data_IF_989072112763
#
_entry.id   IF_989072112763
#
_cell.length_a   1.000
_cell.length_b   1.000
_cell.length_c   1.000
_cell.angle_alpha   90.00
_cell.angle_beta   90.00
_cell.angle_gamma   90.00
#
_symmetry.space_group_name_H-M   'P 1'
#
loop_
_entity.id
_entity.type
_entity.pdbx_description
1 polymer ?
#
# COMPACT_ATOMS: atom_id res chain seq x y z
N UNK A 1 3.97 -3.62 -13.28
CA UNK A 1 4.06 -4.29 -14.10
C UNK A 1 5.00 -5.18 -14.38
N UNK A 2 5.89 -3.84 -15.12
CA UNK A 2 7.38 -5.38 -15.94
C UNK A 2 7.85 -6.01 -14.86
N UNK A 3 8.36 -5.59 -13.34
CA UNK A 3 9.17 -6.23 -12.33
C UNK A 3 8.36 -7.61 -12.00
N UNK A 4 6.65 -7.60 -11.41
CA UNK A 4 5.45 -8.50 -11.46
C UNK A 4 6.20 -9.14 -12.67
N UNK A 5 6.34 -9.08 -13.96
CA UNK A 5 6.06 -10.03 -14.97
C UNK A 5 7.60 -10.66 -14.87
N UNK A 6 8.20 -10.16 -15.13
CA UNK A 6 9.72 -10.25 -14.44
C UNK A 6 10.12 -11.64 -13.62
N UNK A 7 9.16 -11.10 -12.42
CA UNK A 7 9.16 -12.25 -10.97
C UNK A 7 8.34 -12.70 -11.44
N UNK A 8 7.56 -13.47 -12.05
CA UNK A 8 6.72 -14.46 -11.89
C UNK A 8 7.27 -15.62 -11.62
N UNK A 9 6.61 -16.54 -10.68
CA UNK A 9 6.67 -17.66 -10.48
C UNK A 9 5.67 -18.80 -10.48
N UNK A 10 4.48 -18.23 -10.41
CA UNK A 10 3.42 -18.60 -10.76
C UNK A 10 2.19 -17.97 -11.40
N UNK A 11 0.73 -18.83 -11.93
CA UNK A 11 -0.09 -17.39 -12.64
C UNK A 11 -1.24 -17.57 -11.90
N UNK A 12 -1.25 -16.21 -11.31
CA UNK A 12 -2.13 -15.55 -10.28
C UNK A 12 -3.19 -14.49 -11.31
N UNK A 13 -4.30 -15.24 -11.39
CA UNK A 13 -5.02 -14.73 -12.54
C UNK A 13 -5.83 -13.30 -11.65
N UNK A 14 -5.42 -12.87 -10.32
CA UNK A 14 -6.13 -11.00 -9.73
C UNK A 14 -4.80 -10.72 -10.13
N UNK A 15 -3.95 -10.84 -10.42
CA UNK A 15 -2.79 -9.80 -10.94
C UNK A 15 -3.10 -9.77 -12.35
N UNK A 16 -3.09 -10.51 -13.32
CA UNK A 16 -3.73 -10.45 -14.86
C UNK A 16 -4.47 -9.28 -14.49
N UNK A 17 -5.50 -9.43 -14.00
CA UNK A 17 -6.71 -8.85 -14.48
C UNK A 17 -6.66 -7.22 -13.67
N UNK A 18 -5.87 -7.27 -12.56
CA UNK A 18 -5.05 -6.05 -12.16
C UNK A 18 -4.64 -5.05 -13.07
N UNK A 19 -3.66 -5.90 -13.93
CA UNK A 19 -3.02 -5.59 -14.83
C UNK A 19 -3.74 -4.83 -16.16
N UNK A 20 -4.77 -5.34 -16.36
CA UNK A 20 -5.71 -5.39 -17.67
C UNK A 20 -6.51 -3.81 -16.84
N UNK A 21 -6.99 -3.66 -15.90
CA UNK A 21 -8.31 -3.23 -15.39
C UNK A 21 -7.94 -1.31 -14.99
N UNK A 22 -6.47 -1.21 -13.83
CA UNK A 22 -5.76 -0.22 -13.30
C UNK A 22 -5.45 0.52 -14.62
N UNK A 23 -4.80 0.50 -15.74
CA UNK A 23 -4.90 1.00 -16.52
C UNK A 23 -6.14 1.82 -17.10
N UNK A 24 -7.10 1.16 -17.15
CA UNK A 24 -8.49 1.93 -17.68
C UNK A 24 -8.78 2.40 -16.56
N UNK A 25 -8.45 2.83 -15.49
CA UNK A 25 -9.28 3.23 -14.20
C UNK A 25 -8.31 4.34 -13.94
N UNK A 26 -7.70 4.88 -14.39
CA UNK A 26 -6.55 6.01 -13.76
C UNK A 26 -7.81 6.88 -13.96
N UNK A 27 -7.63 7.57 -12.38
CA UNK A 27 -8.30 9.26 -11.84
C UNK A 27 -7.97 9.70 -12.90
N UNK A 28 -8.71 11.07 -13.10
CA UNK A 28 -8.54 12.08 -13.95
C UNK A 28 -8.11 13.62 -13.49
N UNK A 29 -7.94 13.21 -12.07
CA UNK A 29 -6.87 14.02 -11.34
C UNK A 29 -5.25 13.96 -11.35
N UNK A 30 -5.37 15.16 -12.33
CA UNK A 30 -3.77 15.15 -12.93
C UNK A 30 -2.27 15.89 -11.71
N UNK A 31 -3.08 15.96 -10.50
CA UNK A 31 -2.05 16.39 -9.06
C UNK A 31 -1.11 15.66 -9.10
N UNK A 32 0.16 16.53 -8.96
CA UNK A 32 1.42 16.23 -9.00
C UNK A 32 2.04 16.64 -7.87
N UNK A 33 3.13 15.66 -7.07
CA UNK A 33 3.71 16.25 -5.94
C UNK A 33 5.09 15.09 -5.80
N UNK A 34 5.74 15.47 -5.08
CA UNK A 34 7.32 14.60 -4.68
C UNK A 34 5.88 12.83 -3.46
N UNK A 35 6.12 12.19 -4.51
CA UNK A 35 5.14 11.21 -3.64
C UNK A 35 6.58 10.26 -3.26
N UNK A 36 6.34 10.09 -1.57
CA UNK A 36 7.25 9.40 -0.95
C UNK A 36 7.76 7.29 -1.74
N UNK A 37 6.99 6.95 -2.05
CA UNK A 37 6.25 5.54 -2.07
C UNK A 37 6.55 4.70 -1.11
N UNK A 38 6.94 4.76 -0.12
CA UNK A 38 7.38 4.05 0.81
C UNK A 38 6.84 4.92 2.21
N UNK A 39 5.93 5.25 2.49
CA UNK A 39 5.59 6.32 3.56
C UNK A 39 4.73 5.65 4.42
N UNK A 40 5.37 4.98 5.49
CA UNK A 40 5.00 3.91 6.85
C UNK A 40 5.59 3.99 7.97
N UNK A 41 5.16 4.10 9.33
CA UNK A 41 5.43 4.15 10.32
C UNK A 41 6.92 4.05 10.67
N UNK A 42 7.48 3.26 9.57
CA UNK A 42 9.28 2.58 9.96
C UNK A 42 9.66 3.90 9.36
N UNK A 43 8.77 4.46 8.67
CA UNK A 43 10.04 5.47 7.66
C UNK A 43 9.49 6.82 8.59
N UNK A 44 9.63 7.06 9.52
CA UNK A 44 9.12 8.10 10.02
C UNK A 44 10.01 8.02 11.65
N UNK A 45 10.83 9.54 11.99
CA UNK A 45 11.44 9.29 13.23
C UNK A 45 10.80 10.19 14.44
N UNK A 46 9.96 9.62 15.40
CA UNK A 46 9.49 10.34 16.29
C UNK A 46 10.51 11.35 17.32
N UNK A 47 9.71 12.42 17.78
CA UNK A 47 10.25 13.11 18.62
C UNK A 47 10.36 12.35 20.68
N UNK A 48 11.37 12.24 20.74
CA UNK A 48 11.75 11.44 21.83
C UNK A 48 10.46 11.67 22.89
N UNK A 49 10.16 13.15 22.90
CA UNK A 49 9.30 13.49 24.44
C UNK A 49 8.03 14.16 24.11
N UNK A 50 7.71 14.32 22.74
CA UNK A 50 6.60 15.18 22.25
C UNK A 50 5.92 14.32 20.69
N UNK A 51 4.24 14.31 20.89
CA UNK A 51 4.04 13.74 19.84
C UNK A 51 3.93 14.90 18.51
N UNK A 52 5.21 14.63 18.09
CA UNK A 52 5.25 15.17 16.62
C UNK A 52 6.30 14.24 16.11
N UNK A 53 5.98 13.99 14.77
CA UNK A 53 7.41 13.29 13.90
C UNK A 53 8.17 14.63 13.27
N UNK A 54 10.10 14.32 13.52
CA UNK A 54 10.66 15.19 13.15
C UNK A 54 11.48 14.64 11.97
N UNK A 55 11.53 13.91 11.52
CA UNK A 55 12.16 13.42 10.29
C UNK A 55 11.43 12.06 8.86
N UNK A 56 10.90 12.66 8.20
CA UNK A 56 10.75 11.40 6.95
C UNK A 56 12.27 10.92 6.66
N UNK A 57 12.16 9.52 6.80
CA UNK A 57 13.36 8.29 6.04
C UNK A 57 13.22 8.14 4.88
N UNK A 58 14.21 7.16 4.48
CA UNK A 58 13.99 6.37 3.32
C UNK A 58 13.28 6.72 1.65
N UNK A 59 14.12 8.22 1.22
CA UNK A 59 13.39 8.59 0.40
C UNK A 59 14.19 7.69 -1.25
N UNK A 60 14.38 6.75 -0.91
CA UNK A 60 15.39 6.02 -2.64
C UNK A 60 13.99 5.60 -3.06
N UNK A 61 12.65 5.40 -3.17
CA UNK A 61 11.46 5.01 -3.70
C UNK A 61 10.70 6.34 -4.49
N UNK A 62 11.32 7.59 -3.31
CA UNK A 62 11.01 8.83 -3.84
C UNK A 62 10.58 8.91 -5.87
N UNK A 63 9.26 9.52 -5.97
CA UNK A 63 9.60 9.76 -7.70
C UNK A 63 8.36 11.22 -7.58
N UNK A 64 8.19 12.07 -8.46
CA UNK A 64 7.09 12.78 -8.86
C UNK A 64 6.27 11.95 -9.26
N UNK A 65 5.04 11.88 -8.70
CA UNK A 65 3.72 11.51 -8.53
C UNK A 65 2.76 11.81 -8.14
N UNK A 66 1.22 11.68 -8.66
CA UNK A 66 0.23 11.68 -7.18
C UNK A 66 -0.06 11.70 -5.63
N UNK A 67 -0.23 12.48 -4.99
CA UNK A 67 -0.40 13.20 -3.86
C UNK A 67 -1.07 11.57 -3.06
N UNK A 68 -2.21 11.39 -3.69
CA UNK A 68 -2.93 10.03 -2.81
C UNK A 68 -2.45 8.62 -3.05
N UNK A 69 -1.02 8.44 -3.54
CA UNK A 69 -0.66 7.31 -3.67
C UNK A 69 0.18 7.05 -2.39
N UNK A 70 0.53 8.16 -1.84
CA UNK A 70 0.91 7.35 -0.30
C UNK A 70 0.17 7.43 1.00
N UNK A 71 -1.01 8.46 0.72
CA UNK A 71 -1.76 7.88 1.94
C UNK A 71 -2.92 6.78 1.73
N UNK A 72 -2.88 6.36 0.50
CA UNK A 72 -3.34 5.21 0.37
C UNK A 72 -2.86 4.16 0.54
N UNK A 73 -1.60 3.62 0.09
CA UNK A 73 -0.21 2.90 0.53
C UNK A 73 -0.15 2.75 2.33
N UNK A 74 -0.12 4.04 2.85
CA UNK A 74 -0.31 4.16 4.07
C UNK A 74 -1.85 3.61 4.81
N UNK A 75 -2.52 4.05 4.42
CA UNK A 75 -3.87 3.44 4.65
C UNK A 75 -4.35 1.56 4.75
N UNK A 76 -2.95 1.25 3.79
CA UNK A 76 -3.60 -0.47 3.62
C UNK A 76 -3.64 -1.33 4.99
N UNK A 77 -2.53 -0.49 6.56
CA UNK A 77 -2.57 -1.27 7.61
C UNK A 77 -4.27 -1.44 7.96
N UNK A 78 -5.55 -0.71 7.38
CA UNK A 78 -6.82 -0.62 8.46
C UNK A 78 -7.22 -1.97 7.74
N UNK A 79 -6.67 -2.31 6.46
CA UNK A 79 -7.78 -3.44 5.53
C UNK A 79 -6.77 -4.41 5.37
N UNK A 80 -5.45 -4.42 5.95
CA UNK A 80 -4.49 -5.80 5.81
C UNK A 80 -4.73 -6.61 7.03
N UNK A 81 -5.41 -7.80 6.91
CA UNK A 81 -5.31 -9.00 7.09
C UNK A 81 -3.96 -10.13 7.54
N UNK A 82 -2.71 -9.60 7.06
CA UNK A 82 -1.44 -10.14 6.76
C UNK A 82 -0.54 -9.55 8.03
N UNK A 83 -0.13 -10.03 9.38
CA UNK A 83 0.55 -9.78 10.11
C UNK A 83 2.20 -9.14 9.84
N UNK A 84 2.40 -9.66 8.01
CA UNK A 84 3.55 -9.56 7.60
C UNK A 84 3.71 -8.22 6.75
N UNK A 85 2.61 -7.15 6.65
CA UNK A 85 2.64 -6.16 5.93
C UNK A 85 1.96 -5.04 7.36
N UNK A 86 1.59 -5.55 8.79
CA UNK A 86 0.93 -4.80 9.57
C UNK A 86 -0.16 -4.74 9.23
N UNK A 87 -0.97 -4.88 10.25
CA UNK A 87 -2.36 -5.17 10.93
C UNK A 87 -3.04 -4.34 11.78
N UNK A 88 -4.47 -4.10 11.84
CA UNK A 88 -5.05 -3.36 12.74
C UNK A 88 -6.49 -4.06 13.12
N UNK A 89 -6.53 -5.33 12.75
CA UNK A 89 -7.72 -6.06 12.81
C UNK A 89 -7.56 -6.04 14.42
N UNK A 90 -8.63 -6.06 14.62
CA UNK A 90 -8.98 -6.89 16.65
C UNK A 90 -8.48 -5.19 17.18
N UNK A 91 -8.28 -4.00 16.91
CA UNK A 91 -8.06 -2.99 17.39
C UNK A 91 -9.39 -2.42 17.62
N UNK A 92 -9.36 -1.95 19.27
CA UNK A 92 -10.33 -1.44 19.69
C UNK A 92 -9.77 0.09 19.55
N UNK A 93 -10.31 0.71 18.49
CA UNK A 93 -10.16 2.14 17.62
C UNK A 93 -10.50 3.17 18.79
N UNK A 94 -11.13 2.90 20.30
CA UNK A 94 -11.93 4.10 21.01
C UNK A 94 -11.07 4.41 21.83
N UNK A 95 -10.14 2.83 22.31
CA UNK A 95 -9.24 2.50 23.71
C UNK A 95 -8.12 2.88 23.50
N UNK A 96 -7.59 2.72 22.07
CA UNK A 96 -6.62 3.10 21.66
C UNK A 96 -6.40 4.43 21.24
N UNK A 97 -7.25 5.25 20.81
CA UNK A 97 -7.10 6.57 20.27
C UNK A 97 -6.57 6.64 18.52
N UNK A 98 -6.18 5.18 18.49
CA UNK A 98 -5.73 5.10 16.89
C UNK A 98 -6.60 5.59 15.56
N UNK A 99 -7.00 6.61 15.08
CA UNK A 99 -8.05 6.95 13.89
C UNK A 99 -8.67 5.58 13.14
N UNK A 100 -10.31 5.50 13.10
CA UNK A 100 -10.39 4.95 11.87
C UNK A 100 -9.47 5.19 10.76
N UNK A 101 -9.81 4.88 9.45
CA UNK A 101 -9.43 4.62 8.46
C UNK A 101 -9.91 6.28 7.69
N UNK A 102 -11.58 5.84 7.61
CA UNK A 102 -12.25 7.12 7.50
C UNK A 102 -12.07 8.22 8.02
N UNK A 103 -11.52 8.20 9.48
CA UNK A 103 -10.95 9.66 10.10
C UNK A 103 -9.52 10.19 9.58
N UNK A 104 -9.11 9.18 9.74
CA UNK A 104 -7.80 9.03 9.02
C UNK A 104 -7.38 10.29 7.37
N UNK A 105 -8.16 9.42 6.75
CA UNK A 105 -8.47 10.47 5.49
C UNK A 105 -8.78 11.59 5.74
N UNK A 106 -9.93 11.71 6.30
CA UNK A 106 -10.28 12.75 6.88
C UNK A 106 -9.46 13.81 7.24
N UNK A 107 -8.66 13.51 8.00
CA UNK A 107 -7.77 14.39 8.43
C UNK A 107 -6.70 14.90 7.63
N UNK A 108 -6.23 14.14 6.89
CA UNK A 108 -5.76 14.20 5.47
C UNK A 108 -6.32 15.15 4.21
N UNK A 109 -7.17 15.37 3.88
CA UNK A 109 -8.57 16.40 3.53
C UNK A 109 -8.12 17.49 3.98
N UNK A 110 -8.54 17.86 5.54
CA UNK A 110 -8.72 18.67 5.93
C UNK A 110 -7.49 19.46 6.09
N UNK A 111 -6.12 18.97 6.49
CA UNK A 111 -4.61 19.35 6.12
C UNK A 111 -4.48 19.75 4.30
N UNK A 112 -4.69 19.21 3.69
CA UNK A 112 -3.94 19.37 2.36
C UNK A 112 -5.47 20.21 1.06
N UNK A 113 -6.73 20.73 2.51
CA UNK A 113 -7.24 21.64 1.78
C UNK A 113 -8.19 20.81 0.66
N UNK A 114 -8.59 19.59 0.80
CA UNK A 114 -9.47 19.01 0.13
C UNK A 114 -10.87 18.55 1.30
N UNK A 115 -11.68 18.66 0.37
CA UNK A 115 -13.62 18.44 0.41
C UNK A 115 -13.35 16.69 0.82
N UNK A 116 -12.72 15.90 -0.21
CA UNK A 116 -12.39 14.39 -0.35
C UNK A 116 -11.51 14.03 -1.37
N UNK A 117 -11.73 12.47 -1.43
CA UNK A 117 -10.60 11.72 -2.13
C UNK A 117 -11.40 10.82 -3.36
N UNK A 118 -11.50 11.55 -4.75
CA UNK A 118 -12.09 10.86 -5.62
C UNK A 118 -11.39 9.21 -5.51
N UNK A 119 -12.10 8.22 -6.50
CA UNK A 119 -11.21 7.02 -6.74
C UNK A 119 -10.80 6.64 -5.97
N UNK A 120 -10.55 6.71 -4.56
CA UNK A 120 -10.28 5.92 -3.27
C UNK A 120 -9.70 4.35 -3.57
N UNK A 121 -10.95 4.03 -3.92
CA UNK A 121 -10.55 2.62 -4.42
C UNK A 121 -9.67 2.06 -5.42
N UNK A 122 -9.30 3.07 -6.59
CA UNK A 122 -8.45 3.02 -7.46
C UNK A 122 -6.83 3.40 -6.66
N UNK A 123 -6.70 4.10 -5.73
CA UNK A 123 -5.37 4.24 -4.99
C UNK A 123 -5.21 3.27 -4.14
N UNK A 124 -6.12 2.75 -3.30
CA UNK A 124 -6.11 1.27 -2.31
C UNK A 124 -5.59 0.56 -3.64
N UNK A 125 -6.06 -0.01 -4.66
CA UNK A 125 -5.99 -1.17 -5.11
C UNK A 125 -4.76 -1.04 -5.82
N UNK A 126 -4.08 0.13 -6.28
CA UNK A 126 -2.93 0.14 -6.64
C UNK A 126 -1.67 0.12 -5.97
N UNK A 127 -1.71 0.44 -4.45
CA UNK A 127 -0.72 0.54 -3.34
C UNK A 127 -0.87 -1.45 -3.00
N UNK A 128 -1.94 -1.66 -3.01
CA UNK A 128 -2.07 -2.74 -2.72
C UNK A 128 -1.17 -4.38 -3.78
N UNK A 129 -1.63 -3.38 -4.97
CA UNK A 129 -0.97 -4.02 -6.29
C UNK A 129 0.48 -4.09 -6.55
N UNK A 130 0.96 -2.97 -5.80
CA UNK A 130 1.94 -2.68 -5.73
C UNK A 130 2.81 -3.48 -4.61
N UNK A 131 2.05 -3.26 -3.51
CA UNK A 131 2.82 -4.69 -2.50
C UNK A 131 2.49 -6.01 -3.11
N UNK A 132 1.67 -6.67 -3.52
CA UNK A 132 1.71 -7.53 -4.64
C UNK A 132 2.76 -8.36 -4.92
N UNK A 133 2.97 -7.09 -5.89
CA UNK A 133 4.16 -7.11 -6.82
C UNK A 133 5.49 -7.51 -6.18
N UNK A 134 5.93 -6.19 -5.04
CA UNK A 134 6.76 -6.99 -4.35
C UNK A 134 6.90 -8.27 -3.32
N UNK A 135 5.83 -8.66 -3.19
CA UNK A 135 5.85 -10.11 -2.50
C UNK A 135 6.34 -10.29 -3.36
N UNK A 136 6.00 -11.11 -4.66
CA UNK A 136 6.04 -11.80 -5.79
C UNK A 136 8.04 -11.47 -5.37
N UNK A 137 8.39 -10.23 -5.82
CA UNK A 137 9.55 -10.48 -6.43
C UNK A 137 10.61 -11.05 -5.20
N UNK A 138 10.43 -10.45 -3.73
CA UNK A 138 11.13 -10.90 -2.41
C UNK A 138 10.82 -12.42 -2.55
N UNK A 139 9.28 -13.46 -3.03
CA UNK A 139 9.52 -14.56 -3.44
C UNK A 139 10.33 -15.01 -4.20
N UNK A 140 10.33 -14.90 -5.55
CA UNK A 140 11.31 -15.60 -6.51
C UNK A 140 12.81 -15.15 -6.08
N UNK A 141 13.49 -14.16 -5.24
CA UNK A 141 14.42 -14.10 -4.29
C UNK A 141 14.81 -15.36 -3.19
N UNK A 142 14.02 -15.73 -2.50
CA UNK A 142 13.83 -16.72 -1.95
C UNK A 142 14.02 -18.03 -2.53
N UNK A 143 13.30 -18.33 -3.35
CA UNK A 143 13.37 -19.88 -4.19
C UNK A 143 14.37 -19.84 -5.30
N UNK A 144 15.07 -18.44 -5.70
CA UNK A 144 16.86 -18.45 -5.94
C UNK A 144 17.92 -18.84 -5.01
N UNK A 145 17.52 -18.94 -3.91
CA UNK A 145 19.07 -19.21 -2.66
C UNK A 145 19.41 -17.36 -2.34
N UNK A 146 18.32 -16.41 -3.31
CA UNK A 146 19.11 -14.90 -2.85
C UNK A 146 18.55 -14.18 -2.49
N UNK A 147 18.23 -14.78 -0.87
CA UNK A 147 17.92 -14.03 0.29
C UNK A 147 17.94 -14.59 1.65
N UNK A 148 18.18 -13.40 2.32
CA UNK A 148 18.92 -14.12 3.60
C UNK A 148 17.48 -14.70 4.99
N UNK A 149 16.23 -14.58 4.02
CA UNK A 149 14.92 -15.22 4.38
C UNK A 149 14.71 -16.60 4.19
N UNK A 150 14.65 -17.29 5.27
CA UNK A 150 14.52 -18.89 4.80
C UNK A 150 13.13 -19.39 3.81
N UNK A 151 13.34 -20.86 3.34
CA UNK A 151 12.12 -21.45 2.29
C UNK A 151 11.00 -21.36 2.53
N UNK A 152 10.64 -21.05 3.99
CA UNK A 152 9.27 -21.28 4.37
C UNK A 152 8.36 -20.36 4.08
N UNK A 153 9.35 -18.78 3.09
CA UNK A 153 8.20 -17.47 3.02
C UNK A 153 7.27 -18.17 1.79
N UNK A 154 5.96 -17.86 2.60
CA UNK A 154 4.80 -17.94 1.69
C UNK A 154 4.75 -16.91 0.84
N UNK A 155 4.53 -17.11 -0.71
CA UNK A 155 4.14 -15.99 -1.29
C UNK A 155 2.53 -15.46 -1.05
N UNK A 156 2.83 -14.52 -0.52
CA UNK A 156 1.50 -13.40 0.02
C UNK A 156 0.93 -12.61 -1.76
N UNK A 157 1.76 -12.78 -2.40
CA UNK A 157 1.23 -11.84 -3.77
C UNK A 157 -0.65 -12.38 -3.76
N UNK A 158 -0.57 -13.66 -4.18
CA UNK A 158 -2.11 -13.96 -4.76
C UNK A 158 -3.35 -13.40 -3.39
N UNK A 159 -2.67 -13.40 -2.09
CA UNK A 159 -3.96 -12.80 -1.38
C UNK A 159 -4.07 -11.35 -1.56
N UNK A 160 -3.04 -11.01 -1.30
CA UNK A 160 -3.10 -9.54 -1.85
C UNK A 160 -3.66 -8.66 -3.09
N UNK A 161 -3.29 -9.21 -4.09
CA UNK A 161 -4.06 -9.22 -5.84
C UNK A 161 -5.53 -9.40 -5.47
N UNK A 162 -5.70 -10.75 -4.14
CA UNK A 162 -7.38 -11.14 -4.78
C UNK A 162 -8.15 -9.81 -4.03
N UNK A 163 -7.58 -9.19 -2.86
CA UNK A 163 -7.54 -8.24 -2.23
C UNK A 163 -7.74 -6.83 -2.79
N UNK A 164 -6.63 -6.32 -3.21
CA UNK A 164 -6.65 -5.92 -4.37
C UNK A 164 -7.56 -5.07 -5.46
N UNK A 165 -8.25 -6.62 -5.98
CA UNK A 165 -9.17 -6.72 -6.80
C UNK A 165 -10.66 -6.37 -6.39
N UNK A 166 -10.81 -7.16 -5.04
CA UNK A 166 -11.60 -6.77 -4.55
C UNK A 166 -12.68 -5.54 -4.36
N UNK A 167 -11.44 -4.79 -4.16
CA UNK A 167 -11.61 -3.23 -3.54
C UNK A 167 -11.86 -2.59 -5.04
N UNK A 168 -10.99 -2.65 -6.26
CA UNK A 168 -11.49 -2.34 -7.01
C UNK A 168 -12.61 -2.39 -7.62
N UNK A 169 -13.03 -3.54 -7.32
CA UNK A 169 -14.26 -3.77 -8.01
C UNK A 169 -15.69 -3.60 -6.84
N UNK A 170 -15.46 -2.95 -5.74
CA UNK A 170 -16.29 -2.57 -5.18
C UNK A 170 -16.70 -4.29 -4.00
N UNK A 171 -16.34 -4.74 -4.33
CA UNK A 171 -17.23 -6.34 -3.28
C UNK A 171 -16.11 -6.63 -2.01
N UNK A 172 -15.80 -5.65 -1.42
CA UNK A 172 -15.54 -5.60 -0.21
C UNK A 172 -16.92 -4.52 0.75
#
# INVERSE_FOLDING_TARGET
TRQYVDAKTEEIPAMDALIEKLPARIPADQSVSIAHGDYRLENVMFHPTENRIIAVLDWELSTIGHPIADIAYNSFIWRSHSPGWGSLDGVDFRATGIPTEAEYVAAYCRRTGRDHIDDWAFYMAFGIFRLASISQGVYRRVLSGNSAREAEAVNGCAALAEQALAILEGRE
#
